data_IF_118376472791
#
_entry.id   IF_118376472791
#
_cell.length_a   1.000
_cell.length_b   1.000
_cell.length_c   1.000
_cell.angle_alpha   90.00
_cell.angle_beta   90.00
_cell.angle_gamma   90.00
#
_symmetry.space_group_name_H-M   'P 1'
#
loop_
_entity.id
_entity.type
_entity.pdbx_description
1 polymer ?
#
# COMPACT_ATOMS: atom_id res chain seq x y z
N UNK A 1 0.06 9.18 31.66
CA UNK A 1 -0.25 9.97 30.37
C UNK A 1 -1.75 9.87 30.25
N UNK A 2 -2.29 11.27 29.69
CA UNK A 2 -3.68 11.30 30.09
C UNK A 2 -4.45 10.53 28.91
N UNK A 3 -6.13 10.05 29.31
CA UNK A 3 -6.85 9.28 29.20
C UNK A 3 -7.69 9.82 27.57
N UNK A 4 -6.91 11.50 27.15
CA UNK A 4 -7.14 11.85 25.77
C UNK A 4 -6.15 11.32 24.57
N UNK A 5 -5.15 10.96 25.14
CA UNK A 5 -4.24 10.55 24.29
C UNK A 5 -4.48 8.80 23.86
N UNK A 6 -4.78 8.55 24.52
CA UNK A 6 -6.03 7.04 24.27
C UNK A 6 -7.28 7.03 23.17
N UNK A 7 -7.90 7.74 23.73
CA UNK A 7 -8.96 8.20 22.72
C UNK A 7 -8.50 9.17 21.11
N UNK A 8 -7.74 9.92 21.33
CA UNK A 8 -7.41 10.13 19.79
C UNK A 8 -6.61 8.93 19.13
N UNK A 9 -5.97 8.10 19.71
CA UNK A 9 -5.38 7.39 18.76
C UNK A 9 -6.14 5.76 18.47
N UNK A 10 -7.21 5.58 19.27
CA UNK A 10 -8.36 4.61 18.75
C UNK A 10 -9.17 5.19 18.00
N UNK A 11 -10.06 6.77 17.97
CA UNK A 11 -10.09 7.18 16.44
C UNK A 11 -9.51 7.35 15.32
N UNK A 12 -8.36 8.19 15.64
CA UNK A 12 -7.22 7.64 14.47
C UNK A 12 -7.70 6.23 13.55
N UNK A 13 -7.52 5.02 14.45
CA UNK A 13 -7.22 3.92 14.14
C UNK A 13 -8.15 3.25 13.31
N UNK A 14 -10.04 3.79 14.25
CA UNK A 14 -10.97 3.24 13.53
C UNK A 14 -11.20 4.10 12.21
N UNK A 15 -10.92 5.53 11.88
CA UNK A 15 -10.83 6.21 10.46
C UNK A 15 -10.08 5.57 9.66
N UNK A 16 -8.10 5.34 9.84
CA UNK A 16 -7.39 4.40 8.94
C UNK A 16 -8.30 3.07 8.82
N UNK A 17 -9.00 2.30 9.38
CA UNK A 17 -9.45 1.12 9.04
C UNK A 17 -10.99 1.56 8.54
N UNK A 18 -11.95 2.36 8.42
CA UNK A 18 -12.50 3.23 7.26
C UNK A 18 -12.39 2.97 5.71
N UNK A 19 -10.83 3.94 5.98
CA UNK A 19 -10.44 4.57 4.49
C UNK A 19 -9.86 3.24 3.58
N UNK A 20 -8.85 2.25 4.80
CA UNK A 20 -8.29 1.15 3.96
C UNK A 20 -9.30 0.04 3.69
N UNK A 21 -11.21 -0.01 3.87
CA UNK A 21 -11.88 -0.91 3.69
C UNK A 21 -12.70 0.07 2.15
N UNK A 22 -12.47 1.31 2.30
CA UNK A 22 -12.53 2.02 1.07
C UNK A 22 -11.65 1.27 -0.22
N UNK A 23 -10.34 1.54 -0.17
CA UNK A 23 -9.30 1.05 -0.88
C UNK A 23 -9.60 -0.76 -1.02
N UNK A 24 -9.83 -1.25 -0.24
CA UNK A 24 -10.10 -2.71 -0.35
C UNK A 24 -11.27 -3.01 -1.39
N UNK A 25 -12.58 -2.30 -1.20
CA UNK A 25 -13.69 -2.22 -2.39
C UNK A 25 -13.21 -1.70 -3.44
N UNK A 26 -12.13 -0.94 -4.00
CA UNK A 26 -11.69 -0.24 -5.31
C UNK A 26 -10.49 -1.39 -5.34
N UNK A 27 -10.07 -2.17 -4.62
CA UNK A 27 -8.74 -2.60 -5.42
C UNK A 27 -9.62 -4.30 -5.77
N UNK A 28 -10.92 -4.73 -5.29
CA UNK A 28 -11.56 -5.57 -5.37
C UNK A 28 -11.88 -5.54 -6.72
N UNK A 29 -12.38 -4.42 -7.34
CA UNK A 29 -13.33 -3.88 -8.26
C UNK A 29 -12.40 -3.61 -9.67
N UNK A 30 -10.97 -2.87 -8.89
CA UNK A 30 -9.82 -3.19 -9.86
C UNK A 30 -9.29 -4.57 -10.53
N UNK A 31 -9.27 -5.78 -9.31
CA UNK A 31 -8.93 -7.33 -10.14
C UNK A 31 -9.81 -7.32 -11.12
N UNK A 32 -10.92 -7.31 -10.45
CA UNK A 32 -12.00 -8.15 -11.53
C UNK A 32 -12.25 -6.92 -12.83
N UNK A 33 -11.97 -5.76 -13.43
CA UNK A 33 -11.76 -4.91 -14.24
C UNK A 33 -10.60 -5.82 -15.02
N UNK A 34 -9.77 -5.70 -14.51
CA UNK A 34 -8.55 -6.34 -14.97
C UNK A 34 -8.19 -7.57 -15.58
N UNK A 35 -9.35 -8.65 -15.07
CA UNK A 35 -9.17 -9.77 -15.25
C UNK A 35 -10.50 -10.07 -16.52
N UNK A 36 -11.26 -8.82 -16.40
CA UNK A 36 -12.44 -8.87 -17.99
C UNK A 36 -11.63 -8.51 -19.23
N UNK A 37 -10.55 -7.38 -18.58
CA UNK A 37 -9.79 -6.71 -19.81
C UNK A 37 -8.71 -7.89 -20.34
N UNK A 38 -7.88 -8.68 -19.70
CA UNK A 38 -6.91 -9.26 -19.96
C UNK A 38 -7.66 -10.80 -20.97
N UNK A 39 -8.82 -11.15 -20.02
CA UNK A 39 -9.62 -12.37 -20.99
C UNK A 39 -10.26 -11.45 -22.59
N UNK A 40 -10.67 -10.27 -22.36
CA UNK A 40 -10.96 -9.95 -23.97
C UNK A 40 -9.71 -9.83 -24.76
N UNK A 41 -8.46 -9.24 -24.26
CA UNK A 41 -7.54 -9.23 -25.27
C UNK A 41 -6.43 -10.17 -25.52
N UNK A 42 -6.88 -11.29 -24.66
CA UNK A 42 -6.02 -12.33 -24.97
C UNK A 42 -7.42 -13.50 -25.92
N UNK A 43 -9.06 -13.21 -25.70
CA UNK A 43 -9.79 -13.53 -26.54
C UNK A 43 -9.72 -13.09 -28.23
N UNK A 44 -9.37 -11.61 -28.18
CA UNK A 44 -9.24 -10.99 -29.68
C UNK A 44 -8.23 -11.53 -30.33
N UNK A 45 -7.12 -11.25 -29.14
CA UNK A 45 -5.55 -12.16 -30.15
C UNK A 45 -5.74 -12.91 -30.71
N UNK A 46 -6.06 -14.08 -30.35
CA UNK A 46 -5.84 -15.87 -30.45
C UNK A 46 -6.86 -16.25 -31.05
N UNK A 47 -7.96 -15.78 -30.97
CA UNK A 47 -9.51 -15.88 -31.37
C UNK A 47 -9.73 -15.73 -33.21
N UNK A 48 -9.40 -14.23 -33.05
CA UNK A 48 -9.97 -13.47 -34.06
C UNK A 48 -8.62 -12.71 -35.41
N UNK A 49 -7.31 -13.62 -34.51
CA UNK A 49 -6.48 -12.47 -34.63
C UNK A 49 -6.24 -10.88 -35.02
N UNK A 50 -7.16 -10.54 -34.46
CA UNK A 50 -7.50 -8.99 -34.49
C UNK A 50 -6.70 -8.48 -33.11
N UNK A 51 -5.35 -7.99 -33.00
CA UNK A 51 -5.76 -7.65 -31.16
C UNK A 51 -5.72 -5.73 -31.34
N UNK A 52 -6.85 -5.58 -30.15
CA UNK A 52 -6.94 -4.74 -30.17
C UNK A 52 -6.13 -3.64 -29.59
N UNK A 53 -5.85 -2.62 -30.35
CA UNK A 53 -5.63 -1.01 -29.95
C UNK A 53 -5.42 -0.13 -28.56
N UNK A 54 -4.30 -0.40 -28.16
CA UNK A 54 -3.97 0.31 -26.57
C UNK A 54 -4.58 -0.80 -25.59
N UNK A 55 -5.39 -2.15 -25.43
CA UNK A 55 -5.57 -2.59 -24.40
C UNK A 55 -4.83 -2.61 -23.35
N UNK A 56 -3.44 -2.96 -23.93
CA UNK A 56 -2.15 -2.75 -22.90
C UNK A 56 -2.19 -1.65 -21.82
N UNK A 57 -2.21 -0.84 -22.58
CA UNK A 57 -2.64 0.84 -21.89
C UNK A 57 -3.21 0.59 -20.80
N UNK A 58 -4.66 0.29 -21.01
CA UNK A 58 -5.74 0.28 -19.66
C UNK A 58 -5.47 -0.99 -18.85
N UNK A 59 -4.50 -1.41 -19.45
CA UNK A 59 -4.28 -3.05 -18.54
C UNK A 59 -2.86 -2.30 -17.41
N UNK A 60 -2.17 -1.36 -17.71
CA UNK A 60 -1.20 -0.87 -16.70
C UNK A 60 -2.23 0.29 -16.04
N UNK A 61 -2.71 0.90 -16.00
CA UNK A 61 -3.44 1.98 -15.57
C UNK A 61 -4.08 1.30 -14.22
N UNK A 62 -5.01 0.35 -14.69
CA UNK A 62 -5.99 -0.40 -14.02
C UNK A 62 -5.07 -0.94 -12.94
N UNK A 63 -4.09 -1.57 -13.27
CA UNK A 63 -2.92 -2.36 -12.49
C UNK A 63 -2.03 -1.17 -11.66
N UNK A 64 -2.10 -0.42 -11.50
CA UNK A 64 -1.37 1.00 -11.31
C UNK A 64 -2.49 0.99 -9.59
N UNK A 65 -3.31 1.45 -10.28
CA UNK A 65 -4.98 1.52 -9.35
C UNK A 65 -5.22 0.93 -8.61
N UNK A 66 -4.87 -0.99 -8.68
CA UNK A 66 -4.87 -1.85 -7.88
C UNK A 66 -3.85 -1.84 -6.67
N UNK A 67 -2.40 -1.84 -7.51
CA UNK A 67 -1.12 -2.02 -7.07
C UNK A 67 -1.59 -0.74 -5.44
N UNK A 68 -1.92 0.32 -6.21
CA UNK A 68 -2.21 1.94 -4.81
C UNK A 68 -3.39 1.04 -3.77
N UNK A 69 -4.31 0.88 -4.07
CA UNK A 69 -5.03 -0.02 -3.21
C UNK A 69 -4.91 -1.48 -2.80
N UNK A 70 -4.33 -1.87 -3.25
CA UNK A 70 -3.85 -3.18 -2.24
C UNK A 70 -2.81 -3.08 -1.40
N UNK A 71 -1.60 -1.68 -1.64
CA UNK A 71 -0.75 -1.41 -0.18
C UNK A 71 -1.49 -0.44 0.91
N UNK A 72 -2.35 0.33 0.01
CA UNK A 72 -3.17 0.92 1.72
C UNK A 72 -4.01 0.17 2.38
N UNK A 73 -4.41 -1.38 1.70
CA UNK A 73 -5.77 -2.17 2.60
C UNK A 73 -4.09 -3.32 2.85
N UNK A 74 -3.39 -3.74 2.72
CA UNK A 74 -2.38 -4.44 2.89
C UNK A 74 -1.40 -4.17 4.47
N UNK A 75 -1.45 -2.78 4.44
CA UNK A 75 -0.62 -2.12 5.41
C UNK A 75 -1.82 -1.84 6.94
N UNK A 76 -3.03 -2.43 6.67
CA UNK A 76 -3.95 -2.24 7.59
C UNK A 76 -3.58 -3.60 8.63
N UNK A 77 -3.64 -4.55 7.27
CA UNK A 77 -4.39 -6.42 8.08
C UNK A 77 -2.73 -7.13 7.96
N UNK A 78 -1.67 -6.25 8.78
CA UNK A 78 -0.31 -7.02 9.42
C UNK A 78 0.31 -7.80 8.46
N UNK A 79 -0.15 -7.44 7.07
CA UNK A 79 0.53 -8.08 6.18
C UNK A 79 1.66 -8.41 6.04
N UNK A 80 2.61 -7.88 6.50
CA UNK A 80 4.09 -7.93 6.86
C UNK A 80 4.14 -8.98 7.57
N UNK A 81 4.92 -9.83 7.18
CA UNK A 81 5.21 -10.86 8.11
C UNK A 81 5.99 -10.37 9.17
N UNK A 82 5.50 -10.80 10.39
CA UNK A 82 6.47 -10.92 11.60
C UNK A 82 6.68 -12.65 11.83
N UNK A 83 8.28 -11.91 11.62
CA UNK A 83 9.09 -12.63 11.82
C UNK A 83 9.54 -13.47 13.28
N UNK A 84 8.41 -14.28 13.28
CA UNK A 84 8.27 -14.78 14.65
C UNK A 84 9.39 -16.08 14.78
N UNK A 85 10.07 -16.33 13.90
CA UNK A 85 11.49 -17.37 14.21
C UNK A 85 12.47 -16.38 15.22
N UNK A 86 12.55 -14.95 15.15
CA UNK A 86 13.34 -14.69 16.04
C UNK A 86 12.29 -14.36 17.38
N UNK A 87 10.97 -14.71 17.14
CA UNK A 87 10.91 -14.59 18.79
C UNK A 87 10.79 -15.93 19.65
N UNK A 88 11.15 -17.09 19.15
CA UNK A 88 11.72 -17.83 19.37
C UNK A 88 12.83 -18.31 19.28
N UNK A 89 13.85 -17.65 19.21
CA UNK A 89 15.19 -17.94 19.45
C UNK A 89 16.13 -16.42 20.38
N UNK A 90 15.29 -15.51 20.01
CA UNK A 90 16.13 -14.67 21.03
C UNK A 90 14.92 -14.03 22.21
N UNK A 91 14.20 -14.46 22.10
CA UNK A 91 13.11 -13.60 23.39
C UNK A 91 12.54 -11.88 23.15
N UNK A 92 11.59 -12.15 23.92
CA UNK A 92 10.43 -10.66 23.58
C UNK A 92 11.05 -9.47 23.61
N UNK A 93 12.38 -8.86 24.34
CA UNK A 93 13.24 -8.27 24.13
C UNK A 93 13.45 -7.86 22.99
N UNK A 94 13.82 -8.83 22.53
CA UNK A 94 14.46 -8.86 21.11
C UNK A 94 13.89 -8.51 19.87
N UNK A 95 12.78 -9.18 19.93
CA UNK A 95 11.83 -9.04 18.94
C UNK A 95 11.15 -7.76 19.08
N UNK A 96 11.13 -6.42 19.91
CA UNK A 96 10.49 -5.31 20.24
C UNK A 96 11.38 -4.78 19.60
N UNK A 97 13.01 -4.44 19.96
CA UNK A 97 13.60 -3.43 19.47
C UNK A 97 13.59 -3.85 17.60
N UNK A 98 13.40 -5.07 17.24
CA UNK A 98 13.85 -5.23 15.88
C UNK A 98 12.67 -4.92 15.31
N UNK A 99 11.56 -5.13 15.97
CA UNK A 99 10.18 -4.30 14.97
C UNK A 99 9.96 -3.13 14.82
N UNK A 100 11.04 -2.23 16.09
CA UNK A 100 10.71 -0.64 15.82
C UNK A 100 11.77 -0.30 14.97
N UNK A 101 12.96 -1.68 14.40
CA UNK A 101 13.84 -0.62 13.62
C UNK A 101 13.27 -1.21 12.39
N UNK A 102 12.38 -2.46 12.25
CA UNK A 102 12.07 -2.76 10.84
C UNK A 102 11.09 -1.84 10.56
N UNK A 103 9.98 -1.49 11.41
CA UNK A 103 8.83 -0.46 11.32
C UNK A 103 9.45 0.93 10.84
N UNK A 104 10.68 1.07 11.57
CA UNK A 104 11.14 2.28 10.94
C UNK A 104 11.79 2.70 9.70
N UNK A 105 12.58 1.36 9.24
CA UNK A 105 12.89 1.62 7.73
C UNK A 105 11.87 1.33 6.75
N UNK A 106 10.83 0.62 7.07
CA UNK A 106 9.60 0.63 6.15
C UNK A 106 9.09 1.83 6.14
N UNK A 107 8.90 2.40 7.26
CA UNK A 107 8.43 4.06 7.39
C UNK A 107 9.22 5.16 6.56
N UNK A 108 11.15 4.39 6.54
CA UNK A 108 12.01 5.43 5.74
C UNK A 108 11.59 5.32 4.20
N UNK A 109 11.44 4.07 4.01
CA UNK A 109 11.69 3.74 2.44
C UNK A 109 10.41 4.20 2.00
N UNK A 110 9.10 3.49 2.41
CA UNK A 110 7.92 3.88 2.02
C UNK A 110 7.47 5.95 1.76
N UNK A 111 7.88 6.65 2.82
CA UNK A 111 7.90 7.81 2.37
C UNK A 111 9.12 8.75 1.52
N UNK A 112 10.19 7.72 1.15
CA UNK A 112 11.30 8.14 0.62
C UNK A 112 10.32 7.75 -1.16
N UNK A 113 9.79 6.50 -1.33
CA UNK A 113 9.22 6.20 -2.50
C UNK A 113 7.76 6.99 -2.75
N UNK A 114 7.19 7.72 -1.57
CA UNK A 114 5.85 8.73 -1.82
C UNK A 114 6.58 10.03 -2.74
N UNK A 115 7.77 10.43 -1.61
CA UNK A 115 8.28 11.47 -2.40
C UNK A 115 8.94 11.38 -3.50
N UNK A 116 9.77 10.48 -4.22
CA UNK A 116 10.11 9.95 -5.54
C UNK A 116 8.99 10.45 -6.37
N UNK A 117 7.63 9.39 -5.94
CA UNK A 117 6.66 9.47 -7.12
C UNK A 117 5.90 10.72 -7.12
N UNK A 118 5.79 11.39 -6.12
CA UNK A 118 5.13 13.17 -6.54
C UNK A 118 6.45 14.18 -6.63
N UNK A 119 7.65 14.09 -7.03
CA UNK A 119 8.75 14.66 -7.67
C UNK A 119 9.32 14.61 -8.74
N UNK A 120 9.23 13.03 -9.15
CA UNK A 120 9.90 12.56 -10.15
C UNK A 120 8.97 11.77 -10.97
N UNK A 121 8.17 11.67 -10.55
CA UNK A 121 7.19 10.52 -11.65
C UNK A 121 7.32 10.78 -12.62
N UNK A 122 7.11 12.02 -13.18
CA UNK A 122 7.45 12.45 -14.68
C UNK A 122 8.75 13.24 -15.17
N UNK A 123 9.80 12.83 -15.70
CA UNK A 123 11.28 13.03 -15.86
C UNK A 123 10.81 14.81 -16.15
N UNK A 124 11.51 14.93 -16.32
CA UNK A 124 11.44 16.86 -16.49
C UNK A 124 10.95 17.05 -18.29
N UNK A 125 11.42 16.14 -18.63
CA UNK A 125 11.73 16.69 -20.58
C UNK A 125 10.92 15.40 -21.05
N UNK A 126 10.44 14.32 -20.66
CA UNK A 126 9.56 12.60 -21.24
C UNK A 126 8.45 13.29 -21.40
N UNK A 127 7.54 13.41 -21.95
CA UNK A 127 5.82 13.21 -21.95
C UNK A 127 5.36 12.15 -21.07
N UNK A 128 4.90 11.77 -20.00
CA UNK A 128 4.26 10.86 -19.17
C UNK A 128 2.98 10.11 -19.95
N UNK A 129 2.80 9.57 -20.73
CA UNK A 129 1.97 9.22 -22.04
C UNK A 129 2.46 7.92 -22.12
N UNK A 130 1.28 6.91 -22.11
CA UNK A 130 1.17 5.84 -22.49
C UNK A 130 1.46 5.36 -24.00
N UNK A 131 2.19 4.70 -24.56
CA UNK A 131 2.82 4.49 -26.23
C UNK A 131 1.68 4.07 -27.02
N UNK A 132 0.44 3.49 -26.96
CA UNK A 132 -0.36 3.69 -27.69
C UNK A 132 -1.45 4.37 -27.89
N UNK A 133 -2.19 4.89 -26.23
CA UNK A 133 -3.30 5.94 -26.24
C UNK A 133 -2.86 7.01 -26.15
N UNK A 134 -1.53 7.53 -25.86
CA UNK A 134 -1.04 8.29 -25.57
C UNK A 134 -1.60 9.48 -24.29
N UNK A 135 -2.42 8.30 -23.40
CA UNK A 135 -2.83 8.89 -21.89
C UNK A 135 -1.71 9.40 -20.88
N UNK A 136 -2.18 10.40 -20.04
CA UNK A 136 -1.63 10.92 -19.29
C UNK A 136 -0.90 10.13 -17.98
N UNK A 137 -0.02 9.41 -17.95
CA UNK A 137 0.28 8.78 -16.44
C UNK A 137 0.32 9.52 -15.24
N UNK A 138 0.58 10.46 -15.36
CA UNK A 138 0.21 11.72 -13.92
C UNK A 138 -0.58 11.53 -13.00
N UNK A 139 -1.61 11.30 -13.12
CA UNK A 139 -3.03 11.24 -12.00
C UNK A 139 -2.66 9.75 -11.90
N UNK A 140 -2.13 8.63 -12.10
CA UNK A 140 -2.09 7.61 -11.66
C UNK A 140 -0.82 7.34 -10.83
N UNK A 141 0.19 8.16 -10.97
CA UNK A 141 1.24 8.00 -10.00
C UNK A 141 0.74 9.16 -8.88
N UNK A 142 0.30 10.33 -8.43
CA UNK A 142 -0.29 10.64 -7.69
C UNK A 142 -1.30 9.94 -6.44
N UNK A 143 -2.09 9.12 -7.56
CA UNK A 143 -2.57 7.97 -6.67
C UNK A 143 -2.17 7.37 -6.00
N UNK A 144 -0.93 6.19 -6.85
CA UNK A 144 -0.22 5.54 -5.82
C UNK A 144 1.02 6.41 -4.72
N UNK A 145 0.75 7.52 -4.95
CA UNK A 145 1.58 8.59 -3.80
C UNK A 145 0.91 8.32 -2.41
N UNK A 146 -0.35 8.88 -3.08
CA UNK A 146 -1.41 9.21 -1.94
C UNK A 146 -1.78 7.67 -1.12
N UNK A 147 -1.71 6.60 -1.56
CA UNK A 147 -1.99 5.41 -1.34
C UNK A 147 -0.71 4.89 -0.45
N UNK A 148 1.08 5.22 -0.74
CA UNK A 148 2.39 4.87 -0.27
C UNK A 148 2.30 6.21 0.95
N UNK A 149 1.56 7.17 0.95
CA UNK A 149 1.48 8.31 2.18
C UNK A 149 0.69 7.68 3.16
N UNK A 150 -0.70 7.13 3.01
CA UNK A 150 -1.60 6.43 3.57
C UNK A 150 -0.87 5.36 4.29
N UNK A 151 -0.08 4.22 3.73
CA UNK A 151 0.59 3.36 4.38
C UNK A 151 1.79 3.71 5.34
N UNK A 152 2.39 4.70 4.82
CA UNK A 152 3.70 5.43 5.71
C UNK A 152 2.88 6.06 7.26
N UNK A 153 1.62 6.68 6.35
CA UNK A 153 0.81 6.66 8.32
C UNK A 153 0.15 5.88 8.89
N UNK A 154 -0.12 4.71 8.43
CA UNK A 154 -0.21 3.69 9.17
C UNK A 154 1.14 3.25 10.37
N UNK A 155 1.70 2.60 9.40
CA UNK A 155 3.37 3.09 9.98
C UNK A 155 3.70 3.35 11.21
N UNK A 156 3.48 4.62 10.66
CA UNK A 156 3.74 5.49 12.10
C UNK A 156 3.28 5.52 13.13
N UNK A 157 1.34 5.31 12.72
CA UNK A 157 0.82 4.90 14.01
C UNK A 157 1.14 3.74 14.36
N UNK A 158 1.07 2.48 14.36
CA UNK A 158 1.82 1.34 14.75
C UNK A 158 3.45 2.22 15.53
N UNK A 159 3.80 1.95 14.72
CA UNK A 159 5.01 2.68 15.33
C UNK A 159 5.20 3.18 16.92
N UNK A 160 4.00 4.43 16.81
CA UNK A 160 3.61 5.05 17.86
C UNK A 160 2.99 4.62 19.28
N UNK A 161 1.88 3.47 18.25
CA UNK A 161 1.50 2.30 19.91
C UNK A 161 2.46 1.60 20.19
N UNK A 162 3.13 1.23 19.51
CA UNK A 162 4.52 0.28 20.00
C UNK A 162 5.17 0.73 21.04
N UNK A 163 6.19 2.31 20.82
CA UNK A 163 6.30 3.07 21.27
C UNK A 163 5.90 2.73 23.38
N UNK A 164 4.56 3.55 23.04
CA UNK A 164 3.34 3.82 24.53
C UNK A 164 3.57 2.65 25.12
N UNK A 165 3.20 1.81 23.85
CA UNK A 165 2.98 0.43 24.96
C UNK A 165 4.63 -0.75 25.11
N UNK A 166 5.67 0.06 24.93
CA UNK A 166 7.02 0.01 25.31
C UNK A 166 6.96 -1.47 26.39
N UNK A 167 6.57 -1.05 28.02
CA UNK A 167 7.01 -2.12 29.01
C UNK A 167 5.44 -3.10 28.99
N UNK A 168 4.23 -2.92 28.20
CA UNK A 168 2.92 -3.94 28.37
C UNK A 168 3.10 -4.23 26.92
N UNK A 169 2.23 -5.93 26.97
CA UNK A 169 2.15 -6.00 25.99
C UNK A 169 1.56 -5.06 24.09
N UNK A 170 2.29 -5.43 23.49
CA UNK A 170 1.63 -4.63 22.21
C UNK A 170 0.26 -5.11 21.80
N UNK A 171 -0.24 -4.43 21.35
CA UNK A 171 -1.75 -4.45 20.97
C UNK A 171 -1.85 -4.59 19.73
N UNK A 172 -0.55 -4.54 18.54
CA UNK A 172 -0.26 -5.24 17.13
C UNK A 172 0.58 -6.57 17.24
N UNK A 173 1.17 -7.01 18.34
CA UNK A 173 1.57 -8.37 18.80
C UNK A 173 0.28 -9.18 18.38
N UNK A 174 0.37 -10.19 17.19
CA UNK A 174 -0.22 -11.09 17.19
C UNK A 174 -0.57 -11.92 18.39
N UNK A 175 -1.99 -12.07 18.62
CA UNK A 175 -2.22 -12.97 19.55
C UNK A 175 -2.03 -14.12 19.17
N UNK A 176 -1.10 -14.94 19.72
CA UNK A 176 -0.47 -16.67 19.50
C UNK A 176 -1.64 -17.47 19.94
#
# INVERSE_FOLDING_TARGET
MSSQNHKALQWADEQLGRVAGLFAILGTIGVCVLLVNILVAVFWRYALNDPIFGIDDISVMVLAVFAGCAVAYGARNNSHVSVDIITRFFGRSATRYTDAVMRLLALGITGLAAFALWTKACGFEEACITENLSIEHTWFYYFLGVALCFYALNLLVMLLVGFVHWHDEDPNEAAD
#
